data_IF_920421771722
#
_entry.id   IF_920421771722
#
_cell.length_a   1.000
_cell.length_b   1.000
_cell.length_c   1.000
_cell.angle_alpha   90.00
_cell.angle_beta   90.00
_cell.angle_gamma   90.00
#
_symmetry.space_group_name_H-M   'P 1'
#
loop_
_entity.id
_entity.type
_entity.pdbx_description
1 polymer ?
#
# COMPACT_ATOMS: atom_id res chain seq x y z
N UNK A 1 -1.37 -20.78 0.78
CA UNK A 1 -2.07 -21.83 0.38
C UNK A 1 -2.76 -22.04 -0.85
N UNK A 2 -2.45 -21.11 -1.96
CA UNK A 2 -2.80 -22.12 -3.08
C UNK A 2 -1.99 -22.40 -4.10
N UNK A 3 -0.66 -22.70 -3.19
CA UNK A 3 0.91 -23.05 -4.22
C UNK A 3 1.00 -24.09 -3.38
N UNK A 4 0.27 -24.55 -1.97
CA UNK A 4 0.31 -25.68 -1.05
C UNK A 4 -0.42 -26.53 -2.16
N UNK A 5 -1.72 -26.59 -2.20
CA UNK A 5 -2.89 -26.84 -3.20
C UNK A 5 -2.47 -27.36 -3.90
N UNK A 6 -1.68 -26.28 -5.05
CA UNK A 6 -1.51 -26.80 -6.23
C UNK A 6 -0.12 -27.99 -6.30
N UNK A 7 0.56 -27.82 -5.08
CA UNK A 7 1.65 -28.96 -5.20
C UNK A 7 1.18 -30.27 -4.74
N UNK A 8 0.44 -30.08 -3.64
CA UNK A 8 -0.12 -31.34 -2.95
C UNK A 8 -0.73 -32.08 -3.76
N UNK A 9 -1.79 -31.50 -4.58
CA UNK A 9 -2.99 -32.17 -5.22
C UNK A 9 -2.31 -32.81 -6.33
N UNK A 10 -1.06 -31.65 -6.80
CA UNK A 10 -0.35 -32.33 -8.43
C UNK A 10 0.63 -33.48 -8.28
N UNK A 11 1.64 -33.55 -7.40
CA UNK A 11 2.34 -34.12 -6.79
C UNK A 11 2.37 -35.64 -6.16
N UNK A 12 1.30 -35.31 -5.21
CA UNK A 12 0.87 -36.56 -4.31
C UNK A 12 -0.10 -37.33 -4.68
N UNK A 13 -1.18 -36.51 -5.47
CA UNK A 13 -2.57 -37.18 -5.94
C UNK A 13 -3.66 -37.64 -4.59
N UNK A 14 -3.24 -37.58 -3.46
CA UNK A 14 -3.34 -38.53 -2.36
C UNK A 14 -4.53 -37.12 -1.14
N UNK A 15 -5.21 -36.17 -1.65
CA UNK A 15 -5.85 -35.45 -0.92
C UNK A 15 -7.49 -36.05 -1.45
N UNK A 16 -7.93 -36.60 -0.51
CA UNK A 16 -9.19 -36.92 -1.01
C UNK A 16 -10.67 -36.25 -0.08
N UNK A 17 -9.87 -36.06 0.96
CA UNK A 17 -11.20 -34.95 1.87
C UNK A 17 -10.21 -33.41 2.48
N UNK A 18 -10.79 -33.39 1.95
CA UNK A 18 -10.66 -31.09 2.33
C UNK A 18 -11.70 -30.85 3.45
N UNK A 19 -11.02 -30.40 4.49
CA UNK A 19 -12.21 -29.47 5.51
C UNK A 19 -11.59 -27.93 5.50
N UNK A 20 -12.46 -27.37 5.78
CA UNK A 20 -12.80 -25.89 5.90
C UNK A 20 -13.90 -25.51 6.54
N UNK A 21 -13.40 -25.00 7.41
CA UNK A 21 -14.39 -24.14 8.52
C UNK A 21 -15.70 -22.86 7.72
N UNK A 22 -15.62 -22.37 7.01
CA UNK A 22 -16.27 -21.51 6.29
C UNK A 22 -15.96 -21.73 4.60
N UNK A 23 -16.80 -21.59 3.53
CA UNK A 23 -16.51 -21.50 2.17
C UNK A 23 -15.82 -20.26 1.48
N UNK A 24 -15.59 -19.42 2.51
CA UNK A 24 -14.79 -17.91 2.62
C UNK A 24 -13.22 -18.35 2.75
N UNK A 25 -12.98 -19.44 3.26
CA UNK A 25 -12.01 -19.73 3.67
C UNK A 25 -10.94 -20.24 2.46
N UNK A 26 -11.70 -20.96 1.57
CA UNK A 26 -11.35 -21.78 0.24
C UNK A 26 -10.85 -20.39 -0.95
N UNK A 27 -11.75 -19.35 -0.95
CA UNK A 27 -11.32 -18.65 -1.53
C UNK A 27 -12.09 -17.07 -1.37
N UNK A 28 -11.61 -15.99 -0.98
CA UNK A 28 -12.54 -14.46 -1.25
C UNK A 28 -12.56 -14.05 -2.79
N UNK A 29 -11.99 -14.84 -3.56
CA UNK A 29 -11.93 -14.38 -5.36
C UNK A 29 -12.99 -15.38 -5.91
N UNK A 30 -14.44 -14.82 -6.84
CA UNK A 30 -15.12 -15.68 -7.31
C UNK A 30 -14.40 -16.65 -8.39
N UNK A 31 -13.62 -16.09 -9.36
CA UNK A 31 -12.31 -16.76 -10.27
C UNK A 31 -11.58 -17.56 -9.88
N UNK A 32 -11.11 -17.65 -8.90
CA UNK A 32 -10.14 -18.45 -7.68
C UNK A 32 -11.16 -19.76 -7.05
N UNK A 33 -12.51 -19.20 -6.97
CA UNK A 33 -13.25 -20.40 -6.27
C UNK A 33 -13.98 -20.98 -7.30
N UNK A 34 -14.00 -20.90 -8.86
CA UNK A 34 -13.92 -21.55 -9.98
C UNK A 34 -13.19 -22.45 -10.05
N UNK A 35 -11.87 -22.42 -10.12
CA UNK A 35 -10.36 -22.79 -10.63
C UNK A 35 -10.31 -23.96 -9.45
N UNK A 36 -10.96 -23.61 -7.76
CA UNK A 36 -10.76 -24.66 -7.15
C UNK A 36 -11.23 -25.51 -7.05
N UNK A 37 -12.56 -25.47 -7.45
CA UNK A 37 -13.95 -26.37 -7.55
C UNK A 37 -13.21 -27.19 -8.55
N UNK A 38 -13.05 -26.62 -10.10
CA UNK A 38 -12.46 -27.53 -11.37
C UNK A 38 -11.73 -28.59 -10.99
N UNK A 39 -10.40 -28.33 -10.06
CA UNK A 39 -9.25 -29.06 -9.03
C UNK A 39 -9.72 -30.00 -8.44
N UNK A 40 -11.19 -30.09 -7.79
CA UNK A 40 -11.72 -30.78 -6.67
C UNK A 40 -12.39 -32.05 -7.35
N UNK A 41 -12.76 -31.39 -8.42
CA UNK A 41 -12.89 -32.41 -9.48
C UNK A 41 -12.69 -33.34 -9.87
N UNK A 42 -11.74 -32.58 -10.52
CA UNK A 42 -10.77 -33.82 -11.60
C UNK A 42 -9.75 -34.99 -10.82
N UNK A 43 -9.54 -34.73 -9.39
CA UNK A 43 -9.32 -35.39 -8.09
C UNK A 43 -9.78 -36.15 -7.63
N UNK A 44 -11.56 -35.68 -7.70
CA UNK A 44 -12.24 -36.11 -6.61
C UNK A 44 -12.12 -36.00 -5.51
N UNK A 45 -11.99 -35.23 -5.06
CA UNK A 45 -11.79 -34.54 -3.60
C UNK A 45 -13.20 -34.24 -3.00
N UNK A 46 -13.31 -34.47 -1.99
CA UNK A 46 -15.02 -34.78 -1.14
C UNK A 46 -14.44 -33.42 -0.15
N UNK A 47 -15.24 -32.33 0.05
CA UNK A 47 -15.11 -31.41 0.29
C UNK A 47 -15.88 -31.14 1.57
N UNK A 48 -15.33 -30.86 3.03
CA UNK A 48 -16.64 -30.78 4.50
C UNK A 48 -16.35 -29.22 4.39
N UNK A 49 -17.46 -29.23 4.93
CA UNK A 49 -17.41 -27.53 5.68
C UNK A 49 -18.48 -27.29 6.85
N UNK A 50 -17.75 -26.55 7.80
CA UNK A 50 -18.00 -26.09 8.84
C UNK A 50 -17.92 -27.67 9.78
N UNK A 51 -19.37 -28.12 10.56
CA UNK A 51 -19.60 -28.95 11.77
C UNK A 51 -19.70 -30.67 11.06
N UNK A 52 -19.87 -30.58 9.30
CA UNK A 52 -20.42 -32.14 9.47
C UNK A 52 -21.22 -31.78 7.76
N UNK A 53 -21.40 -30.88 6.83
CA UNK A 53 -21.91 -30.54 5.71
C UNK A 53 -20.52 -31.27 4.59
N UNK A 54 -20.73 -32.17 4.11
CA UNK A 54 -20.03 -33.11 2.83
C UNK A 54 -20.56 -32.57 1.72
N UNK A 55 -19.67 -32.51 0.79
CA UNK A 55 -19.65 -32.16 -0.23
C UNK A 55 -18.87 -32.84 -1.12
N UNK A 56 -19.69 -33.79 -2.40
CA UNK A 56 -19.33 -34.36 -3.17
C UNK A 56 -19.52 -33.52 -4.73
N UNK A 57 -18.73 -32.72 -4.69
CA UNK A 57 -19.04 -31.94 -5.86
C UNK A 57 -19.03 -32.60 -7.56
N UNK A 58 -18.48 -33.68 -7.85
CA UNK A 58 -19.05 -34.71 -9.23
C UNK A 58 -20.25 -35.27 -8.94
N UNK A 59 -21.36 -34.79 -8.06
CA UNK A 59 -22.77 -35.36 -7.70
C UNK A 59 -23.47 -33.70 -7.99
N UNK A 60 -24.52 -33.86 -8.72
CA UNK A 60 -25.58 -32.52 -9.69
C UNK A 60 -25.85 -31.57 -8.17
N UNK A 61 -26.50 -32.87 -7.35
CA UNK A 61 -27.42 -32.57 -6.44
C UNK A 61 -26.24 -31.65 -4.98
N UNK A 62 -25.39 -32.12 -4.87
CA UNK A 62 -24.60 -31.50 -4.16
C UNK A 62 -23.86 -29.73 -4.26
N UNK A 63 -23.23 -29.96 -5.73
CA UNK A 63 -22.90 -29.25 -6.71
C UNK A 63 -24.15 -27.81 -6.51
N UNK A 64 -25.13 -27.85 -6.95
CA UNK A 64 -26.58 -26.99 -6.30
C UNK A 64 -26.30 -26.67 -5.35
N UNK A 65 -26.30 -27.35 -4.12
CA UNK A 65 -26.64 -27.02 -2.74
C UNK A 65 -25.33 -26.63 -2.70
N UNK A 66 -23.84 -26.64 -2.52
CA UNK A 66 -22.90 -26.06 -2.58
C UNK A 66 -23.25 -24.51 -3.06
N UNK A 67 -23.80 -24.21 -4.14
CA UNK A 67 -24.00 -23.11 -4.99
C UNK A 67 -24.86 -22.14 -4.60
N UNK A 68 -26.13 -23.00 -3.64
CA UNK A 68 -26.85 -22.08 -3.24
C UNK A 68 -26.58 -21.59 -1.75
N UNK A 69 -25.76 -22.28 -1.18
CA UNK A 69 -25.62 -22.41 0.17
C UNK A 69 -23.97 -20.74 -0.11
N UNK A 70 -23.44 -20.89 -1.05
CA UNK A 70 -22.60 -19.59 -0.80
C UNK A 70 -23.27 -18.35 -1.80
N UNK A 71 -24.26 -18.63 -2.48
CA UNK A 71 -24.62 -17.37 -2.43
C UNK A 71 -25.65 -16.89 -1.62
N UNK A 72 -26.53 -17.59 -0.61
CA UNK A 72 -26.85 -17.05 0.66
C UNK A 72 -25.65 -16.39 1.45
N UNK A 73 -24.58 -16.98 1.58
CA UNK A 73 -23.51 -16.46 2.58
C UNK A 73 -22.94 -14.60 1.65
N UNK A 74 -23.03 -14.91 0.34
CA UNK A 74 -22.39 -13.82 -0.75
C UNK A 74 -23.82 -12.83 0.02
N UNK A 75 -24.95 -12.71 -0.12
CA UNK A 75 -26.28 -11.79 0.60
C UNK A 75 -26.04 -11.70 1.45
N UNK A 76 -25.75 -12.49 2.31
CA UNK A 76 -25.57 -11.95 3.71
C UNK A 76 -24.38 -10.92 4.37
N UNK A 77 -23.57 -11.20 3.48
CA UNK A 77 -22.34 -10.23 3.12
C UNK A 77 -22.92 -8.95 2.89
N UNK A 78 -23.53 -9.24 1.72
CA UNK A 78 -23.84 -7.51 1.00
C UNK A 78 -25.20 -6.89 1.95
N UNK A 79 -25.76 -7.69 2.50
CA UNK A 79 -27.02 -6.74 3.57
C UNK A 79 -25.64 -6.32 5.17
N UNK A 80 -25.12 -7.15 5.89
CA UNK A 80 -24.11 -6.71 6.59
C UNK A 80 -23.29 -5.82 6.18
N UNK A 81 -22.77 -5.82 5.48
CA UNK A 81 -21.78 -4.80 4.61
C UNK A 81 -22.67 -2.79 4.00
N UNK A 82 -23.95 -3.19 4.30
CA UNK A 82 -25.17 -2.37 3.82
C UNK A 82 -25.40 -1.62 4.94
N UNK A 83 -26.04 -2.43 6.24
CA UNK A 83 -25.96 -2.18 7.34
C UNK A 83 -24.90 -1.36 8.06
N UNK A 84 -23.75 -1.91 7.80
CA UNK A 84 -22.45 -1.31 8.23
C UNK A 84 -22.11 -0.02 7.59
N UNK A 85 -22.70 0.25 6.67
CA UNK A 85 -22.10 1.20 5.70
C UNK A 85 -23.17 2.76 6.03
N UNK A 86 -24.72 2.14 6.27
CA UNK A 86 -25.26 3.08 6.92
C UNK A 86 -25.59 3.82 8.60
N UNK A 87 -24.61 2.45 9.16
CA UNK A 87 -24.62 3.10 10.48
C UNK A 87 -23.18 4.17 10.73
N UNK A 88 -22.34 3.46 9.70
CA UNK A 88 -21.65 4.96 9.64
C UNK A 88 -21.89 6.39 8.98
N UNK A 89 -22.99 5.68 8.51
CA UNK A 89 -24.07 7.51 7.87
C UNK A 89 -24.02 7.99 8.47
N UNK A 90 -24.93 7.25 9.27
CA UNK A 90 -25.71 7.78 10.38
C UNK A 90 -24.89 8.48 11.56
N UNK A 91 -23.60 7.80 11.73
CA UNK A 91 -23.26 8.33 13.13
C UNK A 91 -22.67 9.41 12.43
N UNK A 92 -21.88 9.28 11.27
CA UNK A 92 -21.05 10.65 10.50
C UNK A 92 -22.10 12.39 10.97
N UNK A 93 -23.59 11.85 9.92
CA UNK A 93 -24.51 13.19 10.28
C UNK A 93 -24.95 13.13 11.53
N UNK A 94 -24.69 12.46 12.76
CA UNK A 94 -24.81 12.69 13.80
C UNK A 94 -23.43 13.72 14.39
N UNK A 95 -22.03 14.05 13.87
CA UNK A 95 -21.17 14.53 14.31
C UNK A 95 -19.89 13.69 14.66
N UNK A 96 -20.51 12.42 14.72
CA UNK A 96 -19.48 11.35 15.10
C UNK A 96 -18.62 10.89 14.89
N UNK A 97 -17.17 10.47 14.89
CA UNK A 97 -16.23 10.01 14.46
C UNK A 97 -16.67 8.65 13.69
N UNK A 98 -16.69 8.52 12.25
CA UNK A 98 -17.26 7.33 11.45
C UNK A 98 -16.18 5.77 11.98
N UNK A 99 -15.28 5.76 12.83
CA UNK A 99 -14.67 4.68 13.16
C UNK A 99 -13.03 4.74 13.11
N UNK A 100 -12.64 3.64 13.60
CA UNK A 100 -10.68 3.54 13.30
C UNK A 100 -9.84 4.59 14.59
N UNK A 101 -8.90 4.81 14.55
CA UNK A 101 -8.65 5.44 15.21
C UNK A 101 -8.54 6.89 14.56
N UNK A 102 -8.66 8.24 15.76
CA UNK A 102 -8.88 9.35 15.56
C UNK A 102 -7.19 10.28 14.26
N UNK A 103 -7.86 11.23 14.53
CA UNK A 103 -6.56 11.59 13.40
C UNK A 103 -5.36 12.64 14.39
N UNK A 104 -4.19 12.38 13.85
CA UNK A 104 -3.07 12.70 15.41
C UNK A 104 -3.68 14.19 15.46
N UNK A 105 -3.27 14.17 16.84
CA UNK A 105 -3.87 15.83 16.90
C UNK A 105 -5.04 15.77 18.13
N UNK A 106 -5.86 14.98 17.86
CA UNK A 106 -7.33 14.60 18.29
C UNK A 106 -7.38 12.90 19.27
N UNK A 107 -8.41 13.38 20.77
CA UNK A 107 -9.20 11.97 20.98
C UNK A 107 -10.11 11.69 20.39
N UNK A 108 -10.97 10.78 21.08
CA UNK A 108 -12.26 10.44 20.96
C UNK A 108 -12.86 10.81 22.22
N UNK A 109 -14.12 11.77 22.40
CA UNK A 109 -15.02 11.85 23.53
C UNK A 109 -16.11 11.83 22.98
N UNK A 110 -17.35 10.85 23.63
CA UNK A 110 -18.76 10.94 23.21
C UNK A 110 -18.32 10.46 21.85
N UNK A 111 -17.20 9.69 21.25
CA UNK A 111 -17.13 9.35 19.54
C UNK A 111 -17.50 11.17 19.03
N UNK A 112 -17.01 11.83 19.30
CA UNK A 112 -16.39 13.37 19.11
C UNK A 112 -15.02 13.87 18.69
N UNK A 113 -14.37 14.12 17.98
CA UNK A 113 -13.16 14.57 17.98
C UNK A 113 -12.33 15.68 18.93
N UNK A 114 -12.08 15.65 20.00
CA UNK A 114 -11.51 16.61 20.95
C UNK A 114 -10.13 16.72 20.87
N UNK A 115 -9.90 18.21 20.89
CA UNK A 115 -8.60 18.70 20.52
C UNK A 115 -7.26 17.81 21.93
N UNK A 116 -6.59 16.85 21.60
CA UNK A 116 -5.57 15.88 22.65
C UNK A 116 -4.08 16.96 22.40
N UNK A 117 -3.90 17.85 23.48
CA UNK A 117 -3.28 19.11 23.64
C UNK A 117 -1.76 18.95 23.61
N UNK A 118 -1.58 17.28 24.07
CA UNK A 118 0.15 17.29 23.79
C UNK A 118 0.22 17.07 22.18
N UNK A 119 -0.81 16.35 20.94
CA UNK A 119 -0.30 15.80 19.81
C UNK A 119 -0.47 17.35 19.07
N UNK A 120 -1.64 17.87 19.80
CA UNK A 120 -1.99 19.45 18.73
C UNK A 120 -0.72 20.72 18.58
N UNK A 121 0.01 20.42 20.00
CA UNK A 121 1.01 20.93 19.85
C UNK A 121 2.05 20.71 18.87
N UNK A 122 2.01 19.58 18.48
CA UNK A 122 3.29 19.02 17.74
C UNK A 122 2.21 19.38 16.05
N UNK A 123 1.32 19.40 15.64
CA UNK A 123 0.53 19.70 14.49
C UNK A 123 1.08 20.98 14.13
N UNK A 124 0.70 21.90 15.40
CA UNK A 124 0.72 23.69 15.21
C UNK A 124 1.94 23.59 15.19
N UNK A 125 3.49 22.95 15.43
CA UNK A 125 4.72 22.89 15.68
C UNK A 125 5.06 23.19 13.39
N UNK A 126 4.29 21.72 13.66
CA UNK A 126 4.61 21.26 11.80
C UNK A 126 3.76 21.88 11.46
N UNK A 127 2.85 23.00 11.27
CA UNK A 127 2.42 24.20 10.33
C UNK A 127 3.51 25.10 10.78
N UNK A 128 4.17 25.81 11.28
CA UNK A 128 4.63 26.82 11.96
C UNK A 128 6.48 26.31 11.09
N UNK A 129 6.64 25.05 10.92
CA UNK A 129 8.12 25.20 11.16
C UNK A 129 7.59 25.11 9.13
N UNK A 130 6.68 24.42 8.32
CA UNK A 130 6.51 24.31 7.00
C UNK A 130 5.99 25.96 6.64
N UNK A 131 5.53 26.64 7.15
CA UNK A 131 5.06 27.56 7.02
C UNK A 131 6.21 28.45 6.73
N UNK A 132 7.35 28.23 8.01
CA UNK A 132 8.38 29.19 7.61
C UNK A 132 9.31 28.74 7.10
N UNK A 133 9.61 27.75 5.70
CA UNK A 133 10.05 27.02 4.97
C UNK A 133 11.19 25.96 4.66
N UNK A 134 10.54 25.45 6.12
CA UNK A 134 11.03 23.68 6.10
C UNK A 134 10.27 22.73 5.54
N UNK A 135 11.18 21.77 4.68
CA UNK A 135 11.23 20.89 3.98
C UNK A 135 10.50 19.71 5.34
N UNK A 136 9.76 18.65 4.83
CA UNK A 136 8.93 17.56 5.01
C UNK A 136 10.08 16.48 5.82
N UNK A 137 11.42 16.51 4.80
CA UNK A 137 12.55 15.97 5.65
C UNK A 137 12.83 16.13 6.71
N UNK A 138 13.18 17.54 7.01
CA UNK A 138 13.65 18.45 8.15
C UNK A 138 12.58 18.16 9.57
N UNK A 139 11.08 18.61 8.57
CA UNK A 139 10.34 18.20 10.35
C UNK A 139 10.18 16.89 10.67
N UNK A 140 10.39 15.96 9.63
CA UNK A 140 10.44 14.80 9.89
C UNK A 140 11.33 14.30 11.11
N UNK A 141 12.63 14.66 11.03
CA UNK A 141 13.91 14.68 11.49
C UNK A 141 13.62 15.56 12.99
N UNK A 142 13.55 16.57 13.30
CA UNK A 142 12.86 16.94 14.17
C UNK A 142 11.74 16.39 15.55
N UNK A 143 10.72 15.75 14.69
CA UNK A 143 9.64 14.88 15.02
C UNK A 143 10.55 13.81 16.26
N UNK A 144 11.37 13.24 15.14
CA UNK A 144 11.83 11.74 15.84
C UNK A 144 13.17 12.42 17.06
N UNK A 145 13.96 13.40 16.81
CA UNK A 145 14.90 13.81 17.66
C UNK A 145 14.08 14.29 18.81
N UNK A 146 12.80 14.82 18.91
CA UNK A 146 12.31 15.16 20.14
C UNK A 146 11.60 13.94 20.16
N UNK A 147 11.43 12.63 19.96
CA UNK A 147 10.70 11.85 20.35
C UNK A 147 9.51 11.59 20.25
N UNK A 148 8.71 12.03 19.35
CA UNK A 148 7.33 12.04 19.01
C UNK A 148 6.78 11.36 18.30
N UNK A 149 5.93 10.50 19.42
CA UNK A 149 5.15 9.17 18.80
C UNK A 149 4.02 9.59 17.75
N UNK A 150 3.97 8.10 17.13
CA UNK A 150 2.95 8.72 16.19
C UNK A 150 1.69 8.05 16.55
N UNK A 151 0.78 7.79 15.93
CA UNK A 151 -0.70 7.39 16.55
C UNK A 151 -0.81 5.48 16.75
N UNK A 152 0.53 5.66 16.07
CA UNK A 152 0.86 3.43 16.29
C UNK A 152 1.90 3.64 16.93
N UNK A 153 2.12 4.28 18.08
CA UNK A 153 3.49 4.23 19.36
C UNK A 153 4.56 4.37 18.57
N UNK A 154 5.26 5.02 17.38
CA UNK A 154 6.40 4.48 16.51
C UNK A 154 7.04 6.05 16.82
N UNK A 155 8.45 6.02 17.23
CA UNK A 155 8.66 7.49 16.90
C UNK A 155 9.59 7.38 15.87
N UNK A 156 9.67 6.60 14.71
CA UNK A 156 9.69 6.44 13.06
C UNK A 156 8.50 7.07 12.33
N UNK A 157 8.73 8.48 12.34
CA UNK A 157 8.04 9.33 11.10
C UNK A 157 8.09 8.51 10.07
N UNK A 158 6.89 8.98 8.93
CA UNK A 158 6.89 8.74 7.56
C UNK A 158 7.07 10.45 6.86
N UNK A 159 7.48 10.85 5.58
CA UNK A 159 6.70 11.94 5.57
C UNK A 159 5.56 12.30 4.75
N UNK A 160 5.16 10.67 4.34
CA UNK A 160 3.83 10.65 3.91
C UNK A 160 2.84 11.12 5.29
N UNK A 161 3.04 10.48 6.56
CA UNK A 161 2.44 11.23 7.07
C UNK A 161 2.23 12.47 7.55
N UNK A 162 3.65 13.30 7.61
CA UNK A 162 3.28 14.46 7.70
C UNK A 162 2.54 15.23 6.66
N UNK A 163 2.86 14.95 5.63
CA UNK A 163 1.83 15.54 4.15
C UNK A 163 0.24 15.19 4.62
N UNK A 164 0.10 14.06 5.15
CA UNK A 164 -1.45 14.24 5.81
C UNK A 164 -1.60 14.63 6.92
N UNK A 165 -1.21 14.91 7.47
CA UNK A 165 -1.27 16.77 8.71
C UNK A 165 -1.60 17.30 8.25
N UNK A 166 -0.54 17.98 6.87
CA UNK A 166 -0.39 19.11 6.54
C UNK A 166 -2.08 19.28 5.54
N UNK A 167 -2.29 18.14 4.95
CA UNK A 167 -3.70 18.69 4.02
C UNK A 167 -4.74 18.05 4.90
N UNK A 168 -4.82 17.84 6.30
CA UNK A 168 -6.33 17.65 6.57
C UNK A 168 -6.49 18.72 7.30
N UNK A 169 -7.80 18.52 6.54
CA UNK A 169 -9.24 19.60 7.11
C UNK A 169 -9.48 19.52 8.46
N UNK A 170 -9.81 18.75 9.15
CA UNK A 170 -9.82 18.73 10.42
C UNK A 170 -9.92 19.98 11.41
N UNK A 171 -8.27 20.14 11.19
CA UNK A 171 -7.92 20.90 12.14
C UNK A 171 -7.99 22.22 11.96
N UNK A 172 -8.83 22.61 10.91
CA UNK A 172 -9.26 23.76 10.30
C UNK A 172 -10.71 23.87 11.19
N UNK A 173 -11.64 23.06 11.32
CA UNK A 173 -13.22 22.79 12.08
C UNK A 173 -13.84 21.63 11.26
N UNK A 174 -13.36 20.91 10.67
CA UNK A 174 -14.40 20.54 9.53
C UNK A 174 -14.21 19.14 9.11
N UNK A 175 -14.59 18.42 8.18
CA UNK A 175 -13.63 17.34 7.34
C UNK A 175 -14.91 16.90 6.54
N UNK A 176 -14.69 16.43 5.35
CA UNK A 176 -15.71 15.71 4.59
C UNK A 176 -15.29 14.25 4.44
N UNK A 177 -16.83 13.45 4.75
CA UNK A 177 -16.70 12.21 4.69
C UNK A 177 -17.41 11.65 3.29
N UNK A 178 -16.97 11.14 2.56
CA UNK A 178 -17.49 10.23 1.36
C UNK A 178 -17.70 9.29 1.36
N UNK A 179 -19.16 8.73 0.99
CA UNK A 179 -19.13 7.24 0.95
C UNK A 179 -18.82 7.04 -0.23
N UNK A 180 -18.40 5.73 -0.85
CA UNK A 180 -17.83 5.50 -2.37
C UNK A 180 -19.12 4.86 -3.12
N UNK A 181 -20.35 4.20 -2.36
CA UNK A 181 -21.29 3.58 -2.93
C UNK A 181 -21.94 4.38 -3.34
N UNK A 182 -22.86 5.35 -2.34
CA UNK A 182 -24.00 6.49 -2.64
C UNK A 182 -23.27 7.73 -3.13
N UNK A 183 -22.13 7.80 -3.24
CA UNK A 183 -22.28 9.12 -4.17
C UNK A 183 -21.99 10.44 -3.23
N UNK A 184 -22.38 9.96 -1.70
CA UNK A 184 -22.81 10.81 -0.75
C UNK A 184 -21.80 11.24 -0.23
N UNK A 185 -21.85 12.52 -0.14
CA UNK A 185 -20.80 13.57 0.69
C UNK A 185 -21.04 14.12 1.60
N UNK A 186 -20.58 14.04 3.36
CA UNK A 186 -21.30 14.90 4.36
C UNK A 186 -20.13 15.74 4.78
N UNK A 187 -20.52 17.03 4.92
CA UNK A 187 -19.03 17.83 5.30
C UNK A 187 -19.59 17.14 7.28
N UNK A 188 -18.38 17.36 8.03
CA UNK A 188 -18.90 17.09 9.24
C UNK A 188 -18.36 18.21 9.88
N UNK A 189 -18.68 18.98 10.97
CA UNK A 189 -17.77 20.08 11.73
C UNK A 189 -17.55 19.65 13.44
N UNK A 190 -16.46 19.54 13.66
CA UNK A 190 -15.39 19.24 14.44
C UNK A 190 -14.51 20.32 15.13
N UNK A 191 -14.07 19.99 16.43
CA UNK A 191 -12.80 21.22 17.22
C UNK A 191 -11.58 21.28 16.17
N UNK A 192 -11.57 22.87 15.74
CA UNK A 192 -10.50 23.04 14.96
C UNK A 192 -9.43 23.85 15.84
N UNK A 193 -8.47 23.70 15.44
CA UNK A 193 -7.39 24.59 16.36
C UNK A 193 -6.17 25.27 15.40
N UNK A 194 -6.70 25.72 14.36
CA UNK A 194 -5.05 25.81 13.36
C UNK A 194 -6.04 27.30 13.00
N UNK A 195 -5.39 28.25 13.23
CA UNK A 195 -5.54 29.52 12.86
C UNK A 195 -5.99 29.44 10.97
N UNK A 196 -7.02 29.75 10.23
CA UNK A 196 -6.99 30.04 9.02
C UNK A 196 -6.04 30.34 7.85
N UNK A 197 -5.74 31.70 8.61
CA UNK A 197 -4.20 31.89 7.89
C UNK A 197 -3.08 31.45 7.98
N UNK A 198 -2.48 30.29 9.31
CA UNK A 198 -1.71 29.42 9.04
C UNK A 198 -1.93 28.11 7.62
N UNK A 199 -3.30 27.59 8.00
CA UNK A 199 -3.47 26.99 7.01
C UNK A 199 -3.44 27.19 5.27
N UNK A 200 -3.80 28.20 5.27
CA UNK A 200 -4.09 28.46 3.51
C UNK A 200 -2.64 29.39 3.44
N UNK A 201 -1.64 29.86 3.95
CA UNK A 201 0.18 30.01 3.75
C UNK A 201 0.74 28.18 3.22
N UNK A 202 0.47 27.52 4.42
CA UNK A 202 0.84 26.20 3.75
C UNK A 202 0.07 25.76 2.36
N UNK A 203 -1.20 25.64 2.63
CA UNK A 203 -1.78 25.19 0.81
C UNK A 203 -0.77 26.01 0.10
N UNK A 204 -1.16 27.11 0.02
CA UNK A 204 -0.20 27.75 -1.33
C UNK A 204 0.59 27.23 -1.40
N UNK A 205 1.50 26.56 -0.47
CA UNK A 205 3.12 26.37 -0.45
C UNK A 205 3.10 24.73 -1.09
N UNK A 206 2.28 24.01 -0.74
CA UNK A 206 1.84 22.81 -1.24
C UNK A 206 1.44 22.94 -2.48
N UNK A 207 0.90 23.89 -2.50
CA UNK A 207 0.41 23.79 -4.84
C UNK A 207 1.07 24.41 -5.44
N UNK A 208 1.94 25.36 -4.67
CA UNK A 208 3.72 25.37 -5.59
C UNK A 208 4.18 24.71 -5.56
N UNK A 209 4.85 23.68 -4.38
CA UNK A 209 5.37 22.79 -5.00
C UNK A 209 5.19 21.70 -6.04
N UNK A 210 3.62 21.46 -6.31
CA UNK A 210 3.14 20.07 -7.19
C UNK A 210 3.13 20.94 -8.46
N UNK A 211 3.15 22.36 -8.66
CA UNK A 211 3.51 22.42 -10.14
C UNK A 211 5.02 22.92 -10.61
N UNK A 212 6.04 22.36 -9.91
CA UNK A 212 7.18 22.48 -10.18
C UNK A 212 7.80 20.94 -10.65
N UNK A 213 7.10 19.99 -10.35
CA UNK A 213 6.91 18.59 -10.65
C UNK A 213 6.80 18.63 -11.47
N UNK A 214 6.79 18.97 -13.28
CA UNK A 214 7.17 19.08 -14.65
C UNK A 214 8.37 17.63 -14.70
N UNK A 215 8.18 16.69 -13.74
CA UNK A 215 9.45 15.20 -14.21
C UNK A 215 8.79 15.09 -15.73
N UNK A 216 10.01 15.30 -16.63
CA UNK A 216 9.96 14.78 -18.00
C UNK A 216 10.61 13.42 -17.76
N UNK A 217 9.37 12.28 -18.10
CA UNK A 217 9.58 10.89 -17.94
C UNK A 217 10.88 10.48 -18.94
N UNK A 218 11.60 10.80 -18.66
CA UNK A 218 13.10 9.80 -18.91
C UNK A 218 12.60 8.45 -19.55
N UNK A 219 12.77 7.70 -20.80
CA UNK A 219 12.34 6.70 -21.10
C UNK A 219 13.60 5.67 -20.46
N UNK A 220 13.71 4.85 -19.93
CA UNK A 220 15.03 3.75 -19.45
C UNK A 220 14.65 2.24 -19.82
N UNK A 221 15.17 2.05 -20.26
CA UNK A 221 14.81 0.06 -21.01
C UNK A 221 14.81 -0.63 -19.47
N UNK A 222 15.92 -0.20 -19.12
CA UNK A 222 16.29 -1.49 -17.60
C UNK A 222 15.68 -1.28 -16.04
N UNK A 223 14.83 -0.30 -15.82
CA UNK A 223 14.56 0.31 -14.74
C UNK A 223 14.40 -0.92 -13.68
N UNK A 224 13.81 -1.34 -13.97
CA UNK A 224 12.79 -2.75 -13.00
C UNK A 224 13.81 -3.64 -13.16
N UNK A 225 14.58 -3.91 -13.82
CA UNK A 225 15.39 -5.17 -14.18
C UNK A 225 16.87 -5.36 -13.85
N UNK A 226 17.16 -4.22 -13.63
CA UNK A 226 18.48 -3.90 -12.77
C UNK A 226 18.62 -4.64 -11.36
N UNK A 227 19.53 -5.69 -10.77
CA UNK A 227 19.51 -6.29 -9.45
C UNK A 227 20.77 -6.25 -9.63
N UNK A 228 21.13 -5.54 -8.18
CA UNK A 228 22.84 -5.55 -7.88
C UNK A 228 23.12 -7.00 -7.43
N UNK A 229 24.12 -7.81 -8.25
CA UNK A 229 24.95 -8.82 -8.01
C UNK A 229 25.79 -8.86 -6.76
N UNK A 230 25.51 -7.92 -5.83
CA UNK A 230 26.52 -7.85 -4.70
C UNK A 230 25.46 -8.14 -3.57
N UNK A 231 24.39 -6.87 -3.32
CA UNK A 231 23.06 -6.82 -2.38
C UNK A 231 21.93 -8.07 -2.61
N UNK A 232 21.84 -7.78 -4.16
CA UNK A 232 19.96 -8.00 -4.92
C UNK A 232 19.30 -7.19 -4.57
N UNK A 233 19.52 -6.48 -4.24
CA UNK A 233 18.54 -5.24 -4.20
C UNK A 233 18.55 -4.45 -5.94
N UNK A 234 17.15 -3.96 -6.07
CA UNK A 234 16.92 -3.50 -7.48
C UNK A 234 17.58 -2.00 -7.33
N UNK A 235 18.15 -1.66 -8.80
CA UNK A 235 18.66 -0.33 -9.57
C UNK A 235 17.60 0.46 -9.48
N UNK A 236 17.88 1.54 -9.24
CA UNK A 236 17.09 3.25 -9.13
C UNK A 236 17.67 4.05 -10.11
N UNK A 237 17.26 4.38 -10.50
CA UNK A 237 17.85 5.43 -11.64
C UNK A 237 17.94 7.16 -10.99
N UNK A 238 18.73 7.80 -11.12
CA UNK A 238 18.94 9.23 -10.99
C UNK A 238 19.66 9.64 -11.94
N UNK A 239 17.94 10.46 -12.78
CA UNK A 239 17.84 11.47 -13.60
C UNK A 239 18.23 13.01 -13.01
N UNK A 240 19.74 13.68 -13.46
CA UNK A 240 20.07 15.01 -12.81
C UNK A 240 19.72 15.95 -13.85
N UNK A 241 19.07 17.09 -14.10
CA UNK A 241 19.01 18.33 -14.66
C UNK A 241 19.97 19.15 -14.95
N UNK A 242 21.26 18.67 -14.69
CA UNK A 242 22.36 19.64 -14.57
C UNK A 242 23.48 18.69 -15.14
N UNK A 243 23.49 17.66 -15.29
CA UNK A 243 24.70 16.74 -14.68
C UNK A 243 24.56 16.09 -16.32
N UNK A 244 25.45 16.01 -17.00
CA UNK A 244 25.63 15.16 -18.22
C UNK A 244 24.85 14.05 -18.96
N UNK A 245 25.15 13.01 -18.03
CA UNK A 245 24.82 11.24 -17.41
C UNK A 245 23.76 11.56 -16.61
N UNK A 246 22.95 10.68 -16.92
CA UNK A 246 21.77 10.05 -16.28
C UNK A 246 22.25 8.07 -15.95
N UNK A 247 22.10 7.69 -14.53
CA UNK A 247 22.83 7.05 -13.83
C UNK A 247 21.36 5.82 -12.90
N UNK A 248 21.80 4.38 -13.71
CA UNK A 248 21.38 3.53 -12.93
C UNK A 248 22.38 3.36 -11.17
N UNK A 249 21.31 3.30 -10.19
CA UNK A 249 22.35 3.32 -8.90
C UNK A 249 21.81 2.18 -8.07
N UNK A 250 22.40 1.55 -7.48
CA UNK A 250 22.07 0.10 -6.31
C UNK A 250 21.43 0.72 -5.40
N UNK A 251 19.77 0.57 -4.74
CA UNK A 251 19.14 1.05 -3.95
C UNK A 251 19.49 0.46 -2.80
N UNK A 252 20.19 -0.93 -2.52
CA UNK A 252 20.89 -0.77 -1.61
C UNK A 252 22.33 -0.05 -0.57
N UNK A 253 22.74 0.84 -1.56
CA UNK A 253 23.86 1.66 -1.21
C UNK A 253 23.85 3.22 -1.20
N UNK A 254 22.28 3.58 -0.93
CA UNK A 254 21.93 5.11 -0.30
C UNK A 254 22.00 5.28 0.76
N UNK A 255 22.49 6.62 1.13
CA UNK A 255 22.92 7.11 2.52
C UNK A 255 21.44 7.08 3.53
N UNK A 256 20.39 7.09 3.32
CA UNK A 256 19.41 6.26 3.61
C UNK A 256 19.51 4.87 4.97
N UNK A 257 19.88 3.77 4.51
CA UNK A 257 20.06 2.73 4.55
C UNK A 257 21.23 2.72 5.59
N UNK A 258 22.41 3.62 5.49
CA UNK A 258 23.78 3.88 5.87
C UNK A 258 23.60 4.29 7.49
N UNK A 259 22.06 5.35 7.74
CA UNK A 259 21.86 5.45 9.17
C UNK A 259 21.37 4.79 9.50
N UNK A 260 20.86 3.54 9.14
CA UNK A 260 20.65 2.25 10.44
C UNK A 260 21.73 1.77 10.89
N UNK A 261 21.89 2.02 11.89
CA UNK A 261 22.87 1.16 13.25
C UNK A 261 21.93 0.48 13.59
N UNK A 262 22.44 -1.09 13.30
CA UNK A 262 21.62 -1.97 14.08
C UNK A 262 20.81 -3.48 12.98
N UNK A 263 20.77 -2.86 11.65
CA UNK A 263 20.43 -3.77 10.98
C UNK A 263 21.84 -4.85 10.10
N UNK A 264 22.05 -6.08 10.85
CA UNK A 264 23.00 -6.64 9.62
C UNK A 264 22.18 -7.00 8.68
N UNK A 265 23.14 -6.64 7.59
CA UNK A 265 22.93 -7.78 6.65
C UNK A 265 22.34 -6.76 5.24
N UNK A 266 22.34 -5.47 4.67
CA UNK A 266 21.66 -5.07 3.62
C UNK A 266 22.25 -3.92 2.82
N UNK A 267 23.43 -3.42 3.55
CA UNK A 267 24.13 -2.41 2.97
C UNK A 267 25.43 -1.93 1.81
N UNK A 268 24.87 -2.32 0.62
CA UNK A 268 26.00 -2.46 -0.34
C UNK A 268 26.99 -1.53 0.33
N UNK A 269 28.11 -1.69 0.77
CA UNK A 269 29.09 -0.81 0.70
C UNK A 269 30.07 -1.17 -0.55
N UNK A 270 30.66 -0.81 -1.33
CA UNK A 270 31.73 -0.79 -2.55
C UNK A 270 32.99 -1.07 -1.46
N UNK A 271 34.00 -2.17 -1.29
CA UNK A 271 34.94 -2.18 -1.12
C UNK A 271 35.93 -0.80 -1.56
N UNK A 272 35.73 -0.57 -2.35
CA UNK A 272 36.56 0.63 -3.16
C UNK A 272 35.95 1.98 -2.44
N UNK A 273 35.12 2.23 -1.87
CA UNK A 273 34.33 3.85 -1.75
C UNK A 273 33.81 4.44 -2.93
N UNK A 274 33.60 3.61 -3.98
CA UNK A 274 33.11 4.30 -4.92
C UNK A 274 30.99 4.09 -5.12
N UNK A 275 30.37 4.33 -4.91
CA UNK A 275 28.98 4.73 -5.34
C UNK A 275 28.81 3.34 -6.52
N UNK A 276 28.16 2.27 -6.37
CA UNK A 276 27.65 1.18 -7.75
C UNK A 276 26.55 1.98 -8.66
N UNK A 277 27.50 2.89 -9.64
CA UNK A 277 26.18 3.34 -10.83
C UNK A 277 26.79 3.63 -11.65
N UNK A 278 25.76 2.93 -12.86
CA UNK A 278 26.84 2.54 -13.86
C UNK A 278 25.33 3.64 -15.34
N UNK A 279 25.84 4.43 -16.19
CA UNK A 279 24.80 5.39 -17.36
C UNK A 279 24.19 4.37 -17.53
N UNK A 280 22.72 5.39 -17.84
CA UNK A 280 22.03 4.83 -18.13
C UNK A 280 22.53 4.83 -19.72
N UNK A 281 22.64 5.27 -20.65
CA UNK A 281 22.85 5.05 -21.81
C UNK A 281 23.46 4.16 -22.50
N UNK A 282 24.71 4.04 -21.58
CA UNK A 282 25.73 3.15 -22.09
C UNK A 282 25.16 1.28 -21.12
N UNK A 283 24.48 1.28 -20.13
CA UNK A 283 24.13 0.22 -19.98
C UNK A 283 22.95 -0.06 -20.66
N UNK A 284 21.71 0.94 -21.57
CA UNK A 284 20.30 0.51 -22.48
C UNK A 284 20.93 0.09 -23.79
N UNK A 285 22.08 1.04 -24.24
CA UNK A 285 22.70 0.75 -25.93
C UNK A 285 23.38 -0.75 -25.07
N UNK A 286 23.98 -1.07 -24.66
CA UNK A 286 24.99 -2.65 -24.94
C UNK A 286 23.41 -3.39 -24.35
N UNK A 287 22.83 -3.59 -23.72
CA UNK A 287 21.47 -4.68 -23.55
C UNK A 287 20.56 -4.92 -24.67
N UNK A 288 20.47 -3.31 -25.57
CA UNK A 288 19.51 -3.34 -26.59
C UNK A 288 20.51 -4.23 -27.45
N UNK A 289 21.64 -3.73 -27.83
CA UNK A 289 22.20 -4.45 -29.34
C UNK A 289 22.76 -6.39 -29.01
N UNK A 290 22.73 -6.30 -27.16
CA UNK A 290 22.66 -7.88 -27.20
C UNK A 290 21.47 -8.56 -27.44
N UNK A 291 20.46 -7.69 -27.20
CA UNK A 291 19.32 -8.38 -27.54
C UNK A 291 18.71 -8.37 -28.94
N UNK A 292 18.83 -7.26 -29.65
CA UNK A 292 18.59 -6.92 -31.64
C UNK A 292 19.72 -8.17 -32.12
N UNK A 293 21.09 -8.33 -31.49
CA UNK A 293 22.37 -9.57 -31.92
C UNK A 293 21.49 -10.97 -31.93
N UNK A 294 20.90 -11.13 -30.72
CA UNK A 294 20.36 -12.34 -29.95
C UNK A 294 19.42 -12.86 -30.78
N UNK A 295 18.39 -11.90 -31.27
CA UNK A 295 17.01 -11.86 -32.03
C UNK A 295 17.70 -12.29 -33.12
N UNK A 296 18.61 -11.44 -34.38
CA UNK A 296 18.96 -11.88 -35.42
C UNK A 296 19.77 -12.93 -35.84
N UNK A 297 20.01 -13.53 -34.63
CA UNK A 297 21.25 -14.89 -34.80
C UNK A 297 20.65 -16.05 -34.66
N UNK A 298 19.52 -16.35 -33.71
CA UNK A 298 18.26 -17.12 -33.28
C UNK A 298 17.65 -17.42 -34.15
N UNK A 299 18.07 -18.86 -34.49
CA UNK A 299 16.86 -19.59 -35.91
C UNK A 299 15.39 -19.63 -35.57
N UNK A 300 15.50 -19.08 -34.40
CA UNK A 300 13.60 -19.16 -33.91
C UNK A 300 12.89 -18.38 -34.54
N UNK A 301 12.93 -17.66 -35.43
CA UNK A 301 12.25 -17.10 -36.29
C UNK A 301 12.55 -16.94 -38.05
N UNK A 302 12.75 -18.53 -38.15
CA UNK A 302 13.01 -18.85 -39.31
C UNK A 302 12.18 -19.99 -39.94
N UNK A 303 11.34 -20.00 -39.01
CA UNK A 303 9.71 -20.83 -39.52
C UNK A 303 8.54 -20.37 -39.82
#
# INVERSE_FOLDING_TARGET
MMDCMKDDLHIYGNVKHLWCFNQDRLSRNEQVSVLIKHKFRENKVTLYVGEGSEFNLDNPSDRLMFGLLQSFAEYDQAIREDRFRRGRLSTVRKGRWHGGPPPFGYDLDDGRLKENKRQSYWVKKIYDLYAKGETVYSIRNTLQKSGVLTNRNNVRWNENSILKILTNTHYEGHYTYKDRNLDETVLVECEGFLSPSVVKSVRERLNARKRTSNYQKHVTLLKEFLVCGHCGSKFGQRIMKRQSHNHYFCRGNTERLRSIEGQDGLVCVPKTGRTRAVRIEDCDELVWNTVVDTLQSSHIFKE
#
